data_IF_010423435207
#
_entry.id   IF_010423435207
#
_cell.length_a   1.000
_cell.length_b   1.000
_cell.length_c   1.000
_cell.angle_alpha   90.00
_cell.angle_beta   90.00
_cell.angle_gamma   90.00
#
_symmetry.space_group_name_H-M   'P 1'
#
loop_
_entity.id
_entity.type
_entity.pdbx_description
1 polymer ?
#
# COMPACT_ATOMS: atom_id res chain seq x y z
N UNK A 1 -36.38 -2.76 4.87
CA UNK A 1 -35.77 -4.42 4.55
C UNK A 1 -34.25 -4.23 4.49
N UNK A 2 -33.50 -4.90 5.77
CA UNK A 2 -32.30 -5.52 6.26
C UNK A 2 -31.88 -6.86 5.97
N UNK A 3 -30.45 -7.22 5.57
CA UNK A 3 -29.90 -8.34 5.23
C UNK A 3 -28.80 -8.19 5.77
N UNK A 4 -28.28 -9.94 6.20
CA UNK A 4 -27.85 -10.14 6.92
C UNK A 4 -26.19 -9.81 6.44
N UNK A 5 -25.53 -9.40 7.43
CA UNK A 5 -24.03 -8.93 6.76
C UNK A 5 -22.88 -9.95 6.71
N UNK A 6 -23.29 -10.91 7.65
CA UNK A 6 -22.65 -12.52 7.41
C UNK A 6 -23.13 -13.17 6.09
N UNK A 7 -24.36 -13.56 5.46
CA UNK A 7 -24.51 -14.51 4.75
C UNK A 7 -25.78 -13.85 3.74
N UNK A 8 -26.00 -12.44 3.59
CA UNK A 8 -27.02 -11.83 2.77
C UNK A 8 -28.60 -12.28 2.41
N UNK A 9 -28.93 -13.03 4.14
CA UNK A 9 -30.24 -13.73 4.10
C UNK A 9 -31.26 -12.27 4.46
N UNK A 10 -32.33 -11.85 3.87
CA UNK A 10 -33.64 -10.82 4.22
C UNK A 10 -33.97 -11.39 5.84
N UNK A 11 -33.87 -9.94 6.74
CA UNK A 11 -33.84 -9.63 7.75
C UNK A 11 -35.57 -9.26 8.32
N UNK A 12 -36.34 -9.70 8.71
CA UNK A 12 -37.33 -9.20 9.44
C UNK A 12 -36.86 -7.64 9.93
N UNK A 13 -38.20 -7.07 10.23
CA UNK A 13 -37.65 -5.77 10.88
C UNK A 13 -37.75 -5.88 12.38
N UNK A 14 -37.89 -6.58 13.13
CA UNK A 14 -37.47 -7.12 14.74
C UNK A 14 -36.62 -8.18 14.95
N UNK A 15 -35.99 -8.85 14.11
CA UNK A 15 -35.60 -9.90 14.14
C UNK A 15 -34.04 -9.92 14.48
N UNK A 16 -33.91 -10.62 16.08
CA UNK A 16 -32.97 -9.91 17.02
C UNK A 16 -31.09 -11.20 16.61
N UNK A 17 -31.75 -11.87 15.36
CA UNK A 17 -30.99 -12.77 15.00
C UNK A 17 -30.97 -12.85 13.43
N UNK A 18 -30.55 -13.88 13.00
CA UNK A 18 -30.34 -13.99 11.49
C UNK A 18 -30.93 -15.39 11.68
N UNK A 19 -32.37 -16.11 11.02
CA UNK A 19 -32.71 -17.11 11.23
C UNK A 19 -32.50 -18.48 10.50
N UNK A 20 -31.08 -18.00 9.55
CA UNK A 20 -30.57 -18.79 8.42
C UNK A 20 -28.61 -19.32 8.81
N UNK A 21 -28.90 -18.20 9.64
CA UNK A 21 -27.00 -18.31 9.99
C UNK A 21 -26.95 -18.04 11.01
N UNK A 22 -27.76 -17.42 11.88
CA UNK A 22 -27.74 -17.44 13.98
C UNK A 22 -26.84 -16.25 14.62
N UNK A 23 -26.37 -15.25 13.32
CA UNK A 23 -25.70 -14.18 12.90
C UNK A 23 -26.33 -13.29 14.14
N UNK A 24 -26.31 -12.39 15.09
CA UNK A 24 -26.58 -11.55 15.85
C UNK A 24 -26.83 -10.03 15.26
N UNK A 25 -27.95 -9.72 15.24
CA UNK A 25 -28.57 -8.26 14.06
C UNK A 25 -28.31 -7.44 15.28
N UNK A 26 -27.95 -6.35 15.61
CA UNK A 26 -27.71 -5.66 16.17
C UNK A 26 -28.36 -4.16 15.56
N UNK A 27 -29.48 -4.41 16.59
CA UNK A 27 -30.64 -3.62 16.74
C UNK A 27 -30.88 -2.22 17.23
N UNK A 28 -29.92 -2.25 17.34
CA UNK A 28 -29.21 -0.19 18.11
C UNK A 28 -30.03 0.38 17.37
N UNK A 29 -31.09 0.96 17.57
CA UNK A 29 -31.37 2.11 17.25
C UNK A 29 -30.69 3.37 17.75
N UNK A 30 -29.54 3.75 17.00
CA UNK A 30 -28.77 4.44 17.67
C UNK A 30 -29.73 6.24 16.54
N UNK A 31 -30.57 6.60 17.65
CA UNK A 31 -30.84 8.28 17.03
C UNK A 31 -29.73 8.32 16.25
N UNK A 32 -29.80 8.74 15.09
CA UNK A 32 -28.90 9.97 14.97
C UNK A 32 -28.65 11.07 15.40
N UNK A 33 -28.35 11.75 16.39
CA UNK A 33 -27.07 12.73 16.69
C UNK A 33 -26.14 12.25 15.83
N UNK A 34 -25.88 12.12 14.44
CA UNK A 34 -24.75 12.06 13.68
C UNK A 34 -23.95 13.93 14.26
N UNK A 35 -22.81 14.04 15.19
CA UNK A 35 -21.83 14.97 14.81
C UNK A 35 -21.11 14.54 13.04
N UNK A 36 -21.73 14.53 12.68
CA UNK A 36 -21.06 15.70 11.28
C UNK A 36 -20.07 16.78 11.74
N UNK A 37 -19.11 16.05 12.42
CA UNK A 37 -17.95 17.30 12.56
C UNK A 37 -17.26 17.94 11.36
N UNK A 38 -18.17 18.39 10.62
CA UNK A 38 -17.61 19.49 9.13
C UNK A 38 -15.98 19.55 9.72
N UNK A 39 -15.29 19.13 8.59
CA UNK A 39 -13.51 19.06 8.62
C UNK A 39 -13.65 20.82 8.49
N UNK A 40 -13.25 20.96 9.63
CA UNK A 40 -12.91 22.72 9.44
C UNK A 40 -11.67 23.02 11.10
N UNK A 41 -10.68 23.16 10.51
CA UNK A 41 -9.41 22.90 11.21
C UNK A 41 -8.48 24.19 10.80
N UNK A 42 -8.23 25.30 11.84
CA UNK A 42 -7.79 26.62 11.88
C UNK A 42 -6.33 26.59 12.28
N UNK A 43 -4.97 26.55 11.61
CA UNK A 43 -4.04 27.16 11.92
C UNK A 43 -3.36 28.55 12.32
N UNK A 44 -3.08 28.91 12.91
CA UNK A 44 -2.56 30.39 13.01
C UNK A 44 -1.00 30.59 13.58
N UNK A 45 -0.31 30.66 12.56
CA UNK A 45 1.14 30.43 12.85
C UNK A 45 1.54 31.85 13.84
N UNK A 46 2.04 31.44 15.14
CA UNK A 46 2.34 32.14 16.07
C UNK A 46 3.98 32.95 15.76
N UNK A 47 3.93 34.23 15.98
CA UNK A 47 5.44 35.35 16.10
C UNK A 47 5.23 35.73 14.84
N UNK A 48 4.17 35.55 13.61
CA UNK A 48 3.96 36.84 12.65
C UNK A 48 4.94 36.35 11.32
N UNK A 49 5.16 34.60 11.56
CA UNK A 49 6.07 33.85 10.32
C UNK A 49 5.25 32.97 9.84
N UNK A 50 4.48 33.18 8.88
CA UNK A 50 3.66 32.54 7.85
C UNK A 50 2.05 33.05 8.09
N UNK A 51 1.03 32.60 6.68
CA UNK A 51 -0.13 33.27 6.81
C UNK A 51 -0.75 31.90 7.38
N UNK A 52 -2.22 32.49 7.81
CA UNK A 52 -3.07 31.87 8.62
C UNK A 52 -3.59 30.89 6.98
N UNK A 53 -4.02 29.39 7.66
CA UNK A 53 -4.63 28.78 7.32
C UNK A 53 -5.72 27.95 7.56
N UNK A 54 -6.83 27.20 7.23
CA UNK A 54 -7.40 26.61 7.26
C UNK A 54 -8.09 25.21 6.14
N UNK A 55 -8.09 24.01 6.58
CA UNK A 55 -8.66 22.93 6.52
C UNK A 55 -10.00 23.09 6.64
N UNK A 56 -11.06 22.72 5.19
CA UNK A 56 -11.80 22.60 4.91
C UNK A 56 -12.34 21.44 4.39
N UNK A 57 -13.19 20.74 4.40
CA UNK A 57 -13.89 19.61 3.67
C UNK A 57 -13.43 19.48 2.38
N UNK A 58 -13.54 20.69 1.42
CA UNK A 58 -13.03 20.19 0.13
C UNK A 58 -11.96 21.33 -0.09
N UNK A 59 -11.43 22.08 0.51
CA UNK A 59 -10.36 23.21 -0.05
C UNK A 59 -9.83 23.24 1.42
N UNK A 60 -8.57 24.32 0.85
CA UNK A 60 -8.26 24.66 1.65
C UNK A 60 -8.05 26.33 1.70
N UNK A 61 -8.34 26.96 2.79
CA UNK A 61 -7.97 28.49 2.70
C UNK A 61 -6.33 29.24 2.93
N UNK A 62 -6.05 29.75 2.35
CA UNK A 62 -4.66 30.25 2.65
C UNK A 62 -4.36 31.93 2.18
N UNK A 63 -4.28 32.40 3.26
CA UNK A 63 -4.48 33.89 3.64
C UNK A 63 -5.93 34.43 3.49
N UNK A 64 -6.19 34.88 2.28
CA UNK A 64 -7.76 35.08 1.54
C UNK A 64 -8.12 34.62 0.78
N UNK A 65 -7.57 33.71 0.10
CA UNK A 65 -7.99 33.01 -0.92
C UNK A 65 -8.05 31.56 -0.55
N UNK A 66 -9.06 30.56 -1.27
CA UNK A 66 -9.48 29.39 -1.17
C UNK A 66 -9.49 28.52 -2.21
N UNK A 67 -8.55 27.24 -2.11
CA UNK A 67 -8.05 26.33 -3.07
C UNK A 67 -8.74 25.03 -3.10
N UNK A 68 -9.17 24.72 -3.83
CA UNK A 68 -10.20 23.21 -3.90
C UNK A 68 -8.45 22.37 -4.11
N UNK A 69 -9.38 21.29 -3.10
CA UNK A 69 -8.52 19.65 -3.36
C UNK A 69 -8.11 19.48 -4.63
N UNK A 70 -9.01 19.73 -5.63
CA UNK A 70 -9.01 19.22 -6.88
C UNK A 70 -7.89 19.70 -7.61
N UNK A 71 -7.09 21.07 -7.55
CA UNK A 71 -6.15 22.04 -7.83
C UNK A 71 -5.59 22.15 -7.24
N UNK A 72 -4.66 21.17 -6.38
CA UNK A 72 -3.74 21.00 -5.56
C UNK A 72 -2.92 19.35 -5.87
N UNK A 73 -1.43 19.38 -5.66
CA UNK A 73 -0.79 18.93 -5.73
C UNK A 73 -1.04 18.20 -4.27
N UNK A 74 -0.80 16.71 -3.87
CA UNK A 74 -0.45 16.67 -2.55
C UNK A 74 0.50 17.35 -1.73
N UNK A 75 -0.35 17.62 -0.37
CA UNK A 75 0.79 18.57 0.39
C UNK A 75 2.06 17.61 1.14
N UNK A 76 2.86 18.03 1.19
CA UNK A 76 4.33 17.94 1.51
C UNK A 76 4.71 18.35 2.86
N UNK A 77 4.91 17.77 3.51
CA UNK A 77 6.26 18.02 5.19
C UNK A 77 7.20 17.87 4.44
N UNK A 78 7.41 19.08 4.58
CA UNK A 78 9.00 19.57 4.61
C UNK A 78 9.92 19.66 5.61
N UNK A 79 9.25 20.40 6.99
CA UNK A 79 9.81 19.76 7.94
C UNK A 79 9.36 19.19 9.28
N UNK A 80 9.02 18.09 10.27
CA UNK A 80 8.55 18.26 11.22
C UNK A 80 8.51 19.38 12.19
N UNK A 81 7.99 19.69 13.06
CA UNK A 81 8.09 20.69 14.01
C UNK A 81 9.07 20.11 15.62
N UNK A 82 9.88 21.23 16.01
CA UNK A 82 11.03 20.52 17.03
C UNK A 82 10.62 21.59 18.40
N UNK A 83 11.41 21.28 19.42
CA UNK A 83 11.57 22.27 20.31
C UNK A 83 11.79 23.55 19.88
N UNK A 84 12.42 23.63 18.79
CA UNK A 84 13.13 25.12 18.42
C UNK A 84 12.07 25.10 17.46
N UNK A 85 11.58 24.72 16.82
CA UNK A 85 10.89 25.10 15.48
C UNK A 85 9.46 24.55 15.09
N UNK A 86 9.15 25.65 14.21
CA UNK A 86 7.35 25.46 13.45
C UNK A 86 8.04 24.05 12.47
N UNK A 87 6.93 23.16 12.51
CA UNK A 87 6.82 22.68 11.40
C UNK A 87 6.12 23.08 10.22
N UNK A 88 6.67 22.87 8.83
CA UNK A 88 6.12 23.34 7.72
C UNK A 88 5.73 22.15 6.84
N UNK A 89 4.50 22.30 5.78
CA UNK A 89 4.48 21.78 4.82
C UNK A 89 3.95 22.81 3.49
N UNK A 90 3.94 21.98 2.06
CA UNK A 90 4.05 22.82 1.46
C UNK A 90 3.25 22.08 0.29
N UNK A 91 2.40 22.56 -0.72
CA UNK A 91 1.59 22.12 -1.51
C UNK A 91 1.71 23.66 -3.00
N UNK A 92 1.73 22.75 -3.85
CA UNK A 92 1.27 23.56 -5.37
C UNK A 92 0.10 23.87 -5.79
N UNK A 93 -0.31 24.91 -6.10
CA UNK A 93 -1.70 24.97 -6.55
C UNK A 93 -1.31 24.74 -7.96
N UNK A 94 -2.93 24.43 -9.19
CA UNK A 94 -2.84 24.09 -10.77
C UNK A 94 -2.04 25.88 -11.20
N UNK A 95 -2.30 26.92 -10.83
CA UNK A 95 -1.96 28.25 -11.07
C UNK A 95 -0.28 28.60 -10.79
N UNK A 96 0.40 27.43 -10.29
CA UNK A 96 1.93 27.38 -9.91
C UNK A 96 2.13 28.12 -8.47
N UNK A 97 0.75 28.59 -8.03
CA UNK A 97 1.11 28.73 -6.59
C UNK A 97 1.38 28.41 -5.41
N UNK A 98 2.52 28.20 -4.68
CA UNK A 98 3.19 27.65 -3.47
C UNK A 98 2.52 27.97 -2.21
N UNK A 99 2.09 27.31 -1.89
CA UNK A 99 1.09 27.20 -0.21
C UNK A 99 2.25 26.60 0.81
N UNK A 100 2.71 27.40 1.56
CA UNK A 100 3.11 27.22 2.92
C UNK A 100 2.53 27.37 3.82
N UNK A 101 2.25 25.90 4.70
CA UNK A 101 1.69 25.48 5.67
C UNK A 101 2.50 25.56 7.59
N UNK A 102 2.90 26.57 7.52
CA UNK A 102 3.91 26.42 9.06
C UNK A 102 2.60 26.04 10.28
N UNK A 103 2.71 25.46 10.61
CA UNK A 103 2.31 25.09 12.46
C UNK A 103 3.15 24.76 13.59
N UNK A 104 2.50 24.73 14.53
CA UNK A 104 3.50 24.96 15.48
C UNK A 104 3.56 23.37 16.18
N UNK A 105 4.46 23.39 17.44
CA UNK A 105 4.44 22.12 17.86
C UNK A 105 3.59 21.20 18.33
N UNK A 106 2.74 22.15 19.22
CA UNK A 106 1.78 21.88 20.09
C UNK A 106 0.57 21.31 19.34
N UNK A 107 0.75 22.19 17.81
CA UNK A 107 -0.72 21.47 16.93
C UNK A 107 -0.15 20.36 16.11
N UNK A 108 1.18 19.29 16.63
CA UNK A 108 1.59 18.89 16.10
C UNK A 108 0.36 17.25 15.29
N UNK A 109 -0.19 16.81 16.45
CA UNK A 109 -1.39 15.88 15.89
C UNK A 109 -2.44 15.86 15.41
N UNK A 110 -3.12 17.35 15.63
CA UNK A 110 -4.05 18.21 15.10
C UNK A 110 -3.68 18.33 13.46
N UNK A 111 -2.53 18.98 13.14
CA UNK A 111 -2.02 19.10 11.95
C UNK A 111 -1.59 17.82 11.10
N UNK A 112 -0.99 16.93 11.87
CA UNK A 112 -0.98 15.08 11.13
C UNK A 112 -2.29 14.70 10.95
N UNK A 113 -3.58 14.85 11.61
CA UNK A 113 -4.56 14.30 11.56
C UNK A 113 -5.34 15.17 10.25
N UNK A 114 -5.51 16.40 9.81
CA UNK A 114 -5.57 17.03 9.13
C UNK A 114 -5.09 16.91 7.50
N UNK A 115 -3.52 16.99 7.72
CA UNK A 115 -2.90 16.51 6.41
C UNK A 115 -3.14 15.30 6.03
N UNK A 116 -3.39 14.20 6.71
CA UNK A 116 -3.99 12.93 5.94
C UNK A 116 -5.55 13.16 5.16
N UNK A 117 -6.07 13.72 6.18
CA UNK A 117 -7.69 14.22 5.47
C UNK A 117 -7.55 14.47 4.04
N UNK A 118 -6.55 15.98 4.39
CA UNK A 118 -6.85 17.00 2.97
C UNK A 118 -5.84 16.06 1.87
N UNK A 119 -5.19 15.07 2.17
CA UNK A 119 -4.61 13.95 0.67
C UNK A 119 -5.22 13.01 0.29
N UNK A 120 -6.05 12.49 1.21
CA UNK A 120 -6.76 11.47 1.19
C UNK A 120 -8.22 12.18 0.51
N UNK A 121 -8.70 13.24 0.24
CA UNK A 121 -9.45 14.22 -0.73
C UNK A 121 -8.59 14.56 -1.81
N UNK A 122 -7.50 14.81 -1.86
CA UNK A 122 -6.67 15.69 -2.75
C UNK A 122 -6.26 14.17 -3.53
N UNK A 123 -6.27 12.94 -3.58
CA UNK A 123 -6.11 12.12 -4.13
C UNK A 123 -7.26 11.63 -4.53
N UNK A 124 -8.72 11.47 -3.86
CA UNK A 124 -9.61 11.14 -4.79
C UNK A 124 -9.66 12.20 -5.68
N UNK A 125 -10.15 13.26 -5.54
CA UNK A 125 -10.16 14.54 -6.55
C UNK A 125 -9.46 14.27 -7.91
N UNK A 126 -8.32 13.35 -7.56
CA UNK A 126 -7.30 12.92 -8.50
C UNK A 126 -7.40 11.78 -9.41
N UNK A 127 -8.63 10.86 -9.00
CA UNK A 127 -8.94 9.54 -9.28
C UNK A 127 -7.89 8.53 -8.43
N UNK A 128 -7.03 8.95 -7.83
CA UNK A 128 -5.88 8.05 -7.11
C UNK A 128 -6.55 7.40 -5.98
N UNK A 129 -7.26 6.79 -5.59
CA UNK A 129 -7.72 6.55 -4.79
C UNK A 129 -7.52 5.22 -4.02
N UNK A 130 -6.73 5.56 -3.53
CA UNK A 130 -5.82 4.56 -2.39
C UNK A 130 -6.70 3.19 -1.82
N UNK A 131 -6.32 2.32 -1.96
CA UNK A 131 -6.67 0.86 -1.69
C UNK A 131 -6.29 0.19 -0.42
N UNK A 132 -5.62 0.80 0.58
CA UNK A 132 -5.25 0.43 2.27
C UNK A 132 -6.20 -0.09 2.85
N UNK A 133 -6.50 -1.18 3.27
CA UNK A 133 -7.29 -1.84 4.68
C UNK A 133 -7.40 -0.96 5.87
N UNK A 134 -6.30 -0.23 6.58
CA UNK A 134 -5.78 0.14 7.57
C UNK A 134 -4.47 1.74 6.95
N UNK A 135 -5.12 2.54 7.92
CA UNK A 135 -4.22 3.50 8.08
C UNK A 135 -3.82 3.74 9.38
N UNK A 136 -2.99 3.88 10.02
CA UNK A 136 -2.06 4.45 11.14
C UNK A 136 -1.25 5.86 10.90
N UNK A 137 -1.40 6.95 11.91
CA UNK A 137 -1.05 7.90 11.42
C UNK A 137 0.16 8.02 13.32
N UNK A 138 1.11 7.97 13.63
CA UNK A 138 1.58 8.19 15.02
C UNK A 138 2.01 9.63 15.39
N UNK A 139 1.92 10.22 16.81
CA UNK A 139 2.20 11.43 16.87
C UNK A 139 3.32 12.08 16.21
N UNK A 140 4.46 11.28 16.20
CA UNK A 140 5.62 11.40 15.31
C UNK A 140 5.35 12.08 14.14
N UNK A 141 4.02 12.00 13.43
CA UNK A 141 3.79 11.88 11.82
C UNK A 141 4.18 11.16 11.26
N UNK A 142 4.71 9.79 11.76
CA UNK A 142 5.26 8.50 10.89
C UNK A 142 3.72 8.25 10.93
N UNK A 143 3.74 7.50 9.32
CA UNK A 143 2.16 6.83 8.69
C UNK A 143 2.59 4.97 8.19
N UNK A 144 1.61 4.40 8.14
CA UNK A 144 1.75 3.56 8.26
C UNK A 144 -0.10 2.62 6.94
N UNK A 145 0.53 2.85 6.12
CA UNK A 145 -0.40 2.08 5.09
C UNK A 145 -0.76 0.88 5.13
N UNK A 146 -1.51 -0.08 5.72
CA UNK A 146 -1.45 -1.21 5.21
C UNK A 146 -2.92 -1.76 4.19
N UNK A 147 -1.78 -2.82 3.16
CA UNK A 147 -2.46 -3.32 2.23
C UNK A 147 -2.65 -4.71 2.66
N UNK A 148 -3.40 -5.40 1.59
CA UNK A 148 -4.10 -6.90 1.54
C UNK A 148 -2.43 -7.90 2.08
N UNK A 149 -1.79 -7.75 1.57
CA UNK A 149 -0.30 -8.74 1.88
C UNK A 149 1.13 -8.38 2.05
N UNK A 150 0.99 -6.46 1.86
CA UNK A 150 1.73 -5.81 2.37
C UNK A 150 1.50 -4.25 3.36
N UNK A 151 2.51 -3.74 3.77
CA UNK A 151 2.15 -1.97 4.29
C UNK A 151 3.52 -1.45 3.82
N UNK A 152 3.04 0.24 3.54
CA UNK A 152 3.55 0.96 3.53
C UNK A 152 4.15 1.56 4.57
N UNK A 153 5.27 1.69 4.86
CA UNK A 153 5.83 2.52 5.94
C UNK A 153 6.32 4.18 5.38
N UNK A 154 5.79 5.23 6.09
CA UNK A 154 6.66 6.53 5.72
C UNK A 154 6.68 6.64 7.30
N UNK A 155 8.02 6.42 7.35
CA UNK A 155 8.95 6.70 8.98
C UNK A 155 9.55 8.36 9.08
N UNK A 156 9.05 8.76 9.37
CA UNK A 156 9.68 10.55 10.63
C UNK A 156 10.58 9.91 11.43
N UNK A 157 11.75 10.07 11.63
CA UNK A 157 12.52 10.18 12.50
C UNK A 157 13.00 10.95 13.37
N UNK A 158 12.17 11.29 14.77
CA UNK A 158 11.79 11.88 15.47
C UNK A 158 13.57 12.75 15.92
N UNK A 159 13.83 13.80 15.66
CA UNK A 159 15.24 13.86 15.97
C UNK A 159 15.50 14.25 17.47
N UNK A 160 16.20 13.83 18.07
CA UNK A 160 16.45 13.35 19.71
C UNK A 160 16.68 14.59 20.30
N UNK A 161 15.92 15.55 21.08
CA UNK A 161 16.49 16.21 21.84
C UNK A 161 17.72 16.11 22.73
N UNK A 162 18.90 16.95 22.63
CA UNK A 162 20.21 16.90 23.17
C UNK A 162 20.07 16.06 24.63
N UNK A 163 20.51 14.62 24.85
CA UNK A 163 20.76 14.14 26.14
C UNK A 163 22.30 13.23 25.56
N UNK A 164 23.32 13.61 25.61
CA UNK A 164 24.54 12.71 25.15
C UNK A 164 23.97 11.07 26.21
N UNK A 165 24.97 10.17 25.19
CA UNK A 165 24.84 9.11 25.96
C UNK A 165 23.57 8.07 26.48
N UNK A 166 22.18 7.41 25.64
CA UNK A 166 21.49 6.79 26.35
C UNK A 166 21.30 5.52 24.99
N UNK A 167 21.37 5.97 23.73
CA UNK A 167 20.71 5.17 22.25
C UNK A 167 22.66 3.77 22.08
N UNK A 168 23.45 4.10 23.12
CA UNK A 168 24.62 2.98 22.71
C UNK A 168 24.48 1.66 23.82
N UNK A 169 23.31 1.98 24.74
CA UNK A 169 22.76 0.71 25.26
C UNK A 169 21.87 -0.66 24.69
N UNK A 170 20.75 -0.09 24.08
CA UNK A 170 19.90 -0.77 23.17
C UNK A 170 20.68 -1.79 22.07
N UNK A 171 21.35 -1.42 21.29
CA UNK A 171 22.32 -2.04 20.95
C UNK A 171 23.38 -2.89 20.76
N UNK A 172 23.75 -2.76 21.83
CA UNK A 172 24.52 -3.97 22.67
C UNK A 172 23.83 -5.03 23.41
N UNK A 173 22.81 -5.25 23.83
CA UNK A 173 22.21 -6.43 24.13
C UNK A 173 21.23 -6.86 22.89
N UNK A 174 21.71 -6.64 21.70
CA UNK A 174 21.03 -7.43 20.63
C UNK A 174 22.47 -7.47 19.59
N UNK A 175 23.72 -7.71 20.41
CA UNK A 175 24.82 -8.24 19.45
C UNK A 175 25.31 -7.14 18.13
N UNK A 176 24.72 -6.49 17.89
CA UNK A 176 25.30 -5.59 16.20
C UNK A 176 26.16 -4.53 17.08
N UNK A 177 27.66 -4.82 17.02
CA UNK A 177 28.37 -3.86 16.34
C UNK A 177 28.70 -3.77 15.08
N UNK A 178 28.87 -2.37 14.81
CA UNK A 178 28.83 -2.20 13.35
C UNK A 178 28.55 -0.68 13.42
N UNK A 179 29.77 0.08 12.73
CA UNK A 179 30.08 1.42 12.68
C UNK A 179 29.41 1.91 11.54
N UNK A 180 28.95 3.12 11.29
CA UNK A 180 28.16 3.85 10.39
C UNK A 180 28.80 3.39 8.85
N UNK A 181 27.54 3.41 8.15
CA UNK A 181 27.42 3.30 6.91
C UNK A 181 27.61 4.51 6.01
N UNK A 182 28.65 5.69 6.34
CA UNK A 182 29.41 6.10 5.06
C UNK A 182 31.07 5.32 4.38
N UNK A 183 30.67 4.70 3.38
CA UNK A 183 31.02 3.78 2.22
C UNK A 183 30.94 4.25 0.99
N UNK A 184 31.91 4.82 -0.02
CA UNK A 184 31.93 4.49 -1.30
C UNK A 184 31.80 3.05 -1.78
N UNK A 185 30.99 2.73 -2.75
CA UNK A 185 31.95 1.44 -3.74
C UNK A 185 32.46 2.01 -4.74
N UNK A 186 33.56 1.63 -4.74
CA UNK A 186 34.48 1.73 -5.81
C UNK A 186 34.54 0.57 -6.04
N UNK A 187 34.68 0.04 -7.44
CA UNK A 187 34.87 -1.21 -7.99
C UNK A 187 34.09 -1.47 -9.23
N UNK A 188 34.17 -1.22 -10.78
CA UNK A 188 34.38 -2.17 -11.47
C UNK A 188 33.11 -2.25 -12.56
N UNK A 189 32.39 -1.34 -13.65
CA UNK A 189 32.48 -1.54 -14.72
C UNK A 189 32.47 -3.19 -15.17
N UNK A 190 32.23 -3.72 -16.02
CA UNK A 190 32.05 -4.61 -17.20
C UNK A 190 32.36 -6.00 -16.91
N UNK A 191 31.88 -6.58 -16.22
CA UNK A 191 31.46 -8.03 -17.28
C UNK A 191 29.88 -8.05 -16.94
N UNK A 192 28.98 -7.43 -17.13
CA UNK A 192 28.62 -7.63 -19.44
C UNK A 192 27.85 -8.86 -18.92
N UNK A 193 26.21 -8.60 -18.80
CA UNK A 193 25.00 -9.98 -19.41
C UNK A 193 25.09 -11.00 -18.70
N UNK A 194 24.72 -11.33 -17.34
CA UNK A 194 23.85 -12.25 -16.43
C UNK A 194 22.89 -11.60 -16.00
N UNK A 195 22.74 -10.12 -16.67
CA UNK A 195 21.66 -9.14 -15.77
C UNK A 195 20.07 -9.31 -15.79
N UNK A 196 19.44 -10.41 -15.31
CA UNK A 196 18.31 -10.15 -15.10
C UNK A 196 17.63 -10.95 -13.74
N UNK A 197 18.23 -10.71 -12.80
CA UNK A 197 17.70 -11.67 -11.36
C UNK A 197 18.42 -10.93 -10.19
N UNK A 198 18.17 -9.57 -9.72
CA UNK A 198 18.31 -8.72 -8.31
C UNK A 198 17.72 -7.32 -8.95
N UNK A 199 16.29 -7.14 -8.94
CA UNK A 199 15.74 -5.61 -9.49
C UNK A 199 15.01 -5.53 -7.90
N UNK A 200 15.73 -5.98 -6.58
CA UNK A 200 15.08 -6.15 -4.92
C UNK A 200 16.09 -5.25 -4.35
N UNK A 201 16.80 -4.83 -4.99
CA UNK A 201 18.12 -3.50 -3.82
C UNK A 201 17.96 -2.51 -4.29
N UNK A 202 17.35 -1.66 -3.43
CA UNK A 202 17.91 -0.20 -3.62
C UNK A 202 16.74 0.66 -4.06
N UNK A 203 15.65 0.90 -4.47
CA UNK A 203 15.00 2.31 -4.74
C UNK A 203 15.29 3.32 -3.56
N UNK A 204 16.46 3.92 -3.00
CA UNK A 204 16.38 4.81 -2.76
C UNK A 204 15.80 6.03 -2.97
N UNK A 205 14.87 6.48 -3.01
CA UNK A 205 14.00 7.53 -3.05
C UNK A 205 14.73 8.56 -2.32
N UNK A 206 15.63 9.53 -2.25
CA UNK A 206 16.05 10.22 -2.37
C UNK A 206 15.17 11.59 -1.56
N UNK A 207 14.21 11.71 -0.84
CA UNK A 207 13.84 12.41 -0.08
C UNK A 207 14.56 13.30 0.75
N UNK A 208 15.29 14.23 0.56
CA UNK A 208 16.39 14.68 1.22
C UNK A 208 14.98 16.09 2.23
N UNK A 209 14.96 15.11 3.01
CA UNK A 209 14.14 16.25 4.31
C UNK A 209 12.93 15.49 4.71
N UNK A 210 11.98 14.76 4.36
CA UNK A 210 11.05 14.12 4.89
C UNK A 210 10.53 12.70 4.67
N UNK A 211 10.79 11.38 5.54
CA UNK A 211 10.05 10.38 5.83
C UNK A 211 10.19 9.45 4.14
N UNK A 212 11.33 8.43 4.47
CA UNK A 212 11.44 7.32 3.44
C UNK A 212 10.31 6.81 3.76
N UNK A 213 9.99 6.00 2.35
CA UNK A 213 8.70 5.72 1.95
C UNK A 213 9.04 3.74 1.76
N UNK A 214 9.04 2.83 2.59
CA UNK A 214 9.37 1.46 2.48
C UNK A 214 8.27 0.50 2.07
N UNK A 215 8.09 -0.06 1.27
CA UNK A 215 7.04 -1.57 0.95
C UNK A 215 7.75 -2.68 1.69
N UNK A 216 6.93 -3.18 2.71
CA UNK A 216 7.19 -4.23 3.59
C UNK A 216 6.27 -5.49 3.32
N UNK A 217 6.26 -6.69 2.46
CA UNK A 217 5.46 -7.83 2.74
C UNK A 217 5.58 -8.34 3.63
N UNK A 218 4.47 -8.87 4.35
CA UNK A 218 4.09 -9.55 5.35
C UNK A 218 4.76 -10.89 5.87
N UNK A 219 4.80 -11.37 4.68
CA UNK A 219 6.44 -12.30 4.80
C UNK A 219 7.29 -12.04 5.48
N UNK A 220 8.14 -11.05 5.15
CA UNK A 220 9.32 -10.45 5.44
C UNK A 220 8.70 -9.11 6.52
N UNK A 221 7.41 -9.26 7.50
CA UNK A 221 7.88 -8.42 8.43
C UNK A 221 7.67 -9.19 9.47
N UNK A 222 8.42 -8.27 10.85
CA UNK A 222 8.86 -8.30 11.93
C UNK A 222 7.70 -7.03 12.65
N UNK A 223 6.51 -7.24 13.47
CA UNK A 223 5.61 -6.32 13.78
C UNK A 223 5.40 -6.82 15.42
N UNK A 224 5.36 -5.78 16.23
CA UNK A 224 4.85 -5.50 17.34
C UNK A 224 4.80 -4.27 18.08
N UNK A 225 4.02 -4.70 19.17
CA UNK A 225 3.90 -3.64 20.04
C UNK A 225 4.37 -3.78 21.64
N UNK A 226 5.28 -2.62 21.58
CA UNK A 226 6.07 -2.78 23.31
C UNK A 226 5.67 -1.48 24.03
N UNK A 227 5.06 -1.46 24.77
CA UNK A 227 4.65 -0.59 25.83
C UNK A 227 3.85 0.21 24.67
N UNK A 228 3.74 1.71 24.10
CA UNK A 228 3.09 2.61 23.47
C UNK A 228 3.99 2.72 21.92
N UNK A 229 4.60 1.79 22.01
CA UNK A 229 5.46 1.91 20.05
C UNK A 229 5.15 0.70 19.36
N UNK A 230 4.74 0.98 18.18
CA UNK A 230 4.97 0.17 17.41
C UNK A 230 5.94 -0.01 17.14
N UNK A 231 6.45 -1.36 16.90
CA UNK A 231 8.16 -1.81 15.88
C UNK A 231 7.44 -2.60 14.68
N UNK A 232 7.89 -1.84 13.82
CA UNK A 232 8.04 -2.66 12.36
C UNK A 232 9.54 -2.80 11.89
N UNK A 233 9.88 -4.23 11.84
CA UNK A 233 11.58 -4.34 12.01
C UNK A 233 12.36 -3.30 12.83
N UNK A 234 13.28 -2.58 11.84
CA UNK A 234 13.96 -1.83 12.89
C UNK A 234 13.09 -0.57 13.19
N UNK A 235 11.87 -0.21 12.45
CA UNK A 235 11.65 1.03 12.79
C UNK A 235 10.45 1.07 14.12
N UNK A 236 10.98 2.25 14.90
CA UNK A 236 10.15 2.26 16.61
C UNK A 236 9.38 3.37 15.94
N UNK A 237 7.72 3.50 15.84
CA UNK A 237 6.71 4.42 15.53
C UNK A 237 6.25 4.53 17.23
N UNK A 238 6.18 5.62 17.65
CA UNK A 238 5.34 6.01 19.06
C UNK A 238 4.17 6.10 18.76
N UNK A 239 2.86 5.19 19.32
CA UNK A 239 1.90 5.69 19.29
C UNK A 239 1.31 6.38 20.50
N UNK A 240 0.13 7.26 19.79
CA UNK A 240 -0.80 7.85 21.07
C UNK A 240 -1.79 6.81 21.61
N UNK A 241 -2.30 7.06 22.79
CA UNK A 241 -3.38 6.24 23.46
C UNK A 241 -4.33 5.47 22.15
N UNK A 242 -5.12 6.84 21.78
CA UNK A 242 -6.26 6.38 20.16
C UNK A 242 -5.61 5.32 19.57
N UNK A 243 -4.27 5.36 19.37
CA UNK A 243 -4.11 4.65 18.06
C UNK A 243 -3.62 3.34 18.78
N UNK A 244 -3.56 2.59 20.23
CA UNK A 244 -3.07 1.28 20.35
C UNK A 244 -3.96 0.12 20.02
N UNK A 245 -5.42 0.54 19.77
CA UNK A 245 -6.00 -0.47 20.01
C UNK A 245 -6.14 -0.38 17.83
N UNK A 246 -6.09 0.19 17.37
CA UNK A 246 -6.03 0.06 16.13
C UNK A 246 -4.79 -0.27 15.54
N UNK A 247 -3.83 -0.18 16.31
CA UNK A 247 -2.52 -0.77 16.11
C UNK A 247 -2.28 -2.22 16.23
N UNK A 248 -3.31 -2.68 17.45
CA UNK A 248 -3.80 -4.43 17.86
C UNK A 248 -4.38 -5.02 16.32
N UNK A 249 -5.60 -3.99 15.96
CA UNK A 249 -6.34 -4.80 14.65
C UNK A 249 -5.47 -5.01 14.05
N UNK A 250 -4.68 -4.24 13.36
CA UNK A 250 -3.68 -4.36 12.42
C UNK A 250 -2.79 -5.91 12.44
N UNK A 251 -2.58 -5.21 13.67
CA UNK A 251 -1.37 -7.09 13.60
C UNK A 251 -2.28 -8.62 13.65
N UNK A 252 -3.57 -7.81 14.51
CA UNK A 252 -4.18 -9.63 14.30
C UNK A 252 -4.85 -9.54 12.68
N UNK A 253 -5.06 -8.53 12.26
CA UNK A 253 -5.05 -8.75 10.86
C UNK A 253 -4.18 -9.29 10.12
N UNK A 254 -2.55 -9.04 9.99
CA UNK A 254 -1.14 -9.44 9.61
C UNK A 254 -1.22 -10.97 9.78
N UNK A 255 -1.54 -10.83 11.07
CA UNK A 255 -1.59 -12.52 11.92
C UNK A 255 -2.15 -13.57 10.96
N UNK A 256 -3.69 -12.83 10.74
CA UNK A 256 -4.59 -13.72 10.58
C UNK A 256 -3.94 -14.15 8.75
N UNK A 257 -3.76 -12.77 8.15
CA UNK A 257 -3.33 -12.97 6.53
C UNK A 257 -2.05 -13.76 6.49
N UNK A 258 -1.42 -13.86 7.57
CA UNK A 258 -0.21 -14.76 7.17
C UNK A 258 -0.26 -16.43 7.51
N UNK A 259 -1.17 -16.55 7.99
CA UNK A 259 -2.22 -17.81 8.30
C UNK A 259 -2.72 -18.69 7.40
N UNK A 260 -3.23 -17.65 6.85
CA UNK A 260 -4.01 -18.01 5.26
C UNK A 260 -2.80 -18.38 4.20
N UNK A 261 -2.28 -17.53 4.11
CA UNK A 261 -1.26 -17.37 2.79
C UNK A 261 -0.30 -19.01 2.87
N UNK A 262 0.07 -18.91 4.18
CA UNK A 262 0.83 -20.69 5.26
C UNK A 262 0.18 -21.50 4.47
N UNK A 263 -1.66 -21.77 4.88
CA UNK A 263 -2.91 -22.52 4.48
C UNK A 263 -2.45 -22.97 2.67
N UNK A 264 -2.75 -21.76 2.50
CA UNK A 264 -2.59 -21.88 0.95
C UNK A 264 -1.00 -22.38 0.05
N UNK A 265 -0.25 -21.88 0.52
CA UNK A 265 0.93 -22.27 0.24
C UNK A 265 1.06 -24.21 0.60
N UNK A 266 0.91 -24.67 1.57
CA UNK A 266 1.14 -26.16 1.64
C UNK A 266 -0.26 -26.55 0.67
N UNK A 267 -1.53 -26.11 0.25
CA UNK A 267 -2.30 -26.59 -0.63
C UNK A 267 -1.87 -26.31 -2.30
N UNK A 268 -1.02 -25.30 -2.47
CA UNK A 268 -0.84 -24.68 -3.86
C UNK A 268 0.59 -25.84 -4.32
N UNK A 269 1.30 -26.52 -3.68
CA UNK A 269 2.13 -27.47 -4.01
C UNK A 269 1.75 -28.49 -5.12
N UNK A 270 0.29 -28.29 -5.56
CA UNK A 270 0.19 -29.52 -6.37
C UNK A 270 -0.69 -28.46 -7.49
N UNK A 271 -0.56 -28.01 -8.69
CA UNK A 271 -1.03 -27.58 -10.07
C UNK A 271 -0.10 -27.67 -11.07
N UNK A 272 1.07 -27.52 -10.95
CA UNK A 272 1.69 -27.81 -12.28
C UNK A 272 0.83 -28.31 -13.56
N UNK A 273 0.15 -27.91 -14.25
CA UNK A 273 -1.11 -28.59 -15.21
C UNK A 273 -0.01 -29.33 -16.17
N UNK A 274 -0.11 -30.50 -15.84
CA UNK A 274 0.39 -31.32 -16.95
C UNK A 274 -0.43 -31.38 -18.03
N UNK A 275 0.17 -31.31 -19.28
CA UNK A 275 -0.32 -31.22 -20.08
C UNK A 275 0.04 -33.04 -21.07
N UNK A 276 -1.36 -33.68 -21.32
CA UNK A 276 -1.29 -34.57 -21.63
C UNK A 276 -0.82 -34.60 -23.44
N UNK A 277 0.00 -35.33 -23.86
CA UNK A 277 0.81 -35.26 -24.88
C UNK A 277 -0.76 -35.14 -26.25
N UNK A 278 -0.75 -33.88 -27.05
CA UNK A 278 -1.68 -33.82 -28.02
C UNK A 278 -1.80 -35.19 -29.25
N UNK A 279 -2.49 -36.27 -29.26
CA UNK A 279 -2.45 -37.06 -30.74
C UNK A 279 -3.47 -36.24 -31.65
N UNK A 280 -2.80 -35.63 -32.70
CA UNK A 280 -3.04 -35.40 -33.58
C UNK A 280 -4.33 -36.71 -34.32
N UNK A 281 -5.03 -35.89 -35.54
CA UNK A 281 -5.78 -36.70 -36.04
C UNK A 281 -5.26 -36.45 -37.96
N UNK A 282 -5.51 -37.12 -38.75
CA UNK A 282 -5.70 -36.91 -39.97
C UNK A 282 -7.37 -36.02 -39.82
N UNK A 283 -7.23 -34.97 -40.55
CA UNK A 283 -8.42 -34.06 -41.07
C UNK A 283 -8.69 -33.97 -42.60
N UNK A 284 -9.80 -34.35 -42.96
CA UNK A 284 -10.12 -33.46 -44.68
C UNK A 284 -11.29 -32.90 -44.69
N UNK A 285 -11.22 -31.53 -44.83
CA UNK A 285 -12.28 -30.63 -45.60
C UNK A 285 -12.49 -30.31 -46.65
N UNK A 286 -13.22 -29.78 -47.24
CA UNK A 286 -13.40 -29.55 -48.36
C UNK A 286 -13.31 -28.43 -48.81
N UNK A 287 -12.51 -27.58 -49.95
CA UNK A 287 -12.35 -26.27 -50.10
C UNK A 287 -12.16 -25.91 -51.48
N UNK A 288 -13.54 -25.33 -51.95
CA UNK A 288 -13.99 -25.34 -53.28
C UNK A 288 -14.01 -26.39 -53.89
N UNK A 289 -14.50 -27.76 -53.39
CA UNK A 289 -14.48 -28.97 -54.00
C UNK A 289 -13.14 -29.29 -54.31
N UNK A 290 -12.20 -28.95 -53.57
CA UNK A 290 -10.90 -29.47 -53.50
C UNK A 290 -10.63 -30.34 -52.38
N UNK A 291 -10.57 -31.47 -52.08
CA UNK A 291 -9.79 -31.69 -50.65
C UNK A 291 -8.47 -31.58 -50.49
N UNK A 292 -8.35 -31.08 -48.84
CA UNK A 292 -7.48 -30.28 -47.96
C UNK A 292 -7.61 -31.27 -47.40
N UNK A 293 -6.47 -32.34 -47.03
CA UNK A 293 -5.83 -33.00 -46.39
C UNK A 293 -4.73 -32.51 -44.81
N UNK A 294 -5.21 -32.60 -44.01
CA UNK A 294 -4.17 -31.70 -42.35
C UNK A 294 -3.97 -33.31 -41.82
N UNK A 295 -2.32 -33.04 -41.91
CA UNK A 295 -1.84 -34.63 -41.48
C UNK A 295 -1.56 -34.37 -40.23
N UNK A 296 -1.82 -35.74 -39.11
CA UNK A 296 -1.75 -35.81 -37.98
C UNK A 296 -0.72 -34.81 -36.97
N UNK A 297 0.08 -34.62 -38.04
CA UNK A 297 1.69 -33.75 -36.93
C UNK A 297 1.31 -32.25 -37.63
N UNK A 298 0.39 -31.96 -38.36
CA UNK A 298 -0.34 -30.31 -38.61
C UNK A 298 -1.57 -30.06 -38.06
N UNK A 299 -2.09 -31.34 -37.60
CA UNK A 299 -3.28 -31.22 -36.08
C UNK A 299 -2.94 -30.89 -35.02
N UNK A 300 -1.33 -31.48 -34.61
CA UNK A 300 -0.53 -31.71 -33.30
C UNK A 300 -0.55 -29.63 -33.21
N UNK A 301 -0.05 -29.57 -34.06
CA UNK A 301 0.34 -28.00 -34.03
C UNK A 301 -0.86 -27.21 -33.78
N UNK A 302 -1.94 -27.53 -34.81
CA UNK A 302 -3.31 -26.25 -34.87
C UNK A 302 -3.83 -26.71 -33.50
N UNK A 303 -3.98 -27.69 -32.78
CA UNK A 303 -4.17 -28.26 -31.21
C UNK A 303 -3.52 -27.75 -29.84
N UNK A 304 -2.00 -27.81 -30.40
CA UNK A 304 -1.17 -27.34 -29.37
C UNK A 304 -1.43 -25.52 -29.26
N UNK A 305 -1.27 -24.89 -30.32
CA UNK A 305 -1.36 -23.68 -30.36
C UNK A 305 -2.62 -22.99 -30.03
N UNK A 306 -3.64 -23.30 -29.92
CA UNK A 306 -5.40 -23.36 -29.26
C UNK A 306 -5.27 -23.62 -27.74
N UNK A 307 -4.69 -24.32 -27.42
CA UNK A 307 -4.34 -24.97 -25.77
C UNK A 307 -3.28 -23.81 -25.55
N UNK A 308 -2.46 -23.34 -25.90
CA UNK A 308 -1.25 -22.43 -25.92
C UNK A 308 -2.31 -20.72 -25.46
N UNK A 309 -2.72 -20.52 -26.62
CA UNK A 309 -3.26 -19.34 -26.69
C UNK A 309 -4.71 -19.20 -25.13
N UNK A 310 -5.21 -20.48 -24.78
CA UNK A 310 -6.07 -19.97 -23.68
C UNK A 310 -5.34 -20.18 -22.59
N UNK A 311 -4.13 -21.04 -22.36
CA UNK A 311 -3.19 -20.83 -21.06
C UNK A 311 -2.42 -19.44 -21.32
N UNK A 312 -2.61 -18.42 -22.01
CA UNK A 312 -1.81 -17.35 -22.52
C UNK A 312 -2.83 -16.50 -21.80
N UNK A 313 -4.03 -16.46 -22.28
CA UNK A 313 -5.27 -15.60 -21.72
C UNK A 313 -5.32 -16.09 -20.21
N UNK A 314 -5.33 -16.90 -19.66
CA UNK A 314 -5.46 -16.92 -18.45
C UNK A 314 -4.33 -16.10 -17.19
N UNK A 315 -2.87 -16.77 -18.01
CA UNK A 315 -2.13 -15.66 -17.57
C UNK A 315 -2.16 -14.29 -17.23
N UNK A 316 -2.56 -13.89 -18.68
CA UNK A 316 -2.59 -12.70 -19.21
C UNK A 316 -3.67 -12.03 -17.95
N UNK A 317 -4.93 -12.90 -17.69
CA UNK A 317 -6.16 -12.48 -16.74
C UNK A 317 -5.70 -12.10 -15.22
N UNK A 318 -4.47 -13.33 -14.79
CA UNK A 318 -4.34 -13.22 -13.62
C UNK A 318 -3.12 -11.73 -13.65
N UNK A 319 -2.18 -11.75 -14.29
CA UNK A 319 -1.48 -10.73 -14.21
C UNK A 319 -2.08 -9.34 -14.24
N UNK A 320 -3.29 -8.92 -14.76
CA UNK A 320 -4.61 -8.00 -14.79
C UNK A 320 -5.35 -7.90 -13.30
N UNK A 321 -5.34 -8.98 -12.71
CA UNK A 321 -5.51 -8.94 -11.54
C UNK A 321 -4.98 -8.56 -10.64
N UNK A 322 -3.33 -9.39 -10.48
CA UNK A 322 -2.56 -8.92 -9.20
C UNK A 322 -1.84 -7.48 -9.46
N UNK A 323 -1.94 -7.44 -11.11
CA UNK A 323 -1.23 -5.46 -10.91
C UNK A 323 -2.56 -5.03 -10.47
N UNK A 324 -3.75 -4.74 -10.82
CA UNK A 324 -4.86 -3.80 -10.32
C UNK A 324 -5.01 -3.91 -9.10
N UNK A 325 -4.89 -5.00 -8.29
CA UNK A 325 -4.62 -5.06 -6.45
C UNK A 325 -3.35 -4.52 -6.20
N UNK A 326 -2.40 -4.87 -6.85
CA UNK A 326 -1.54 -4.12 -6.18
C UNK A 326 -0.61 -3.06 -6.60
N UNK A 327 -1.13 -2.51 -7.57
CA UNK A 327 -0.02 -1.19 -7.95
C UNK A 327 -1.38 -0.20 -7.96
N UNK A 328 -0.93 0.64 -7.12
CA UNK A 328 -1.47 2.05 -6.65
C UNK A 328 -0.69 3.05 -6.75
N UNK A 329 0.73 2.99 -7.40
CA UNK A 329 1.15 4.39 -7.92
C UNK A 329 2.49 3.84 -8.05
N UNK A 330 3.48 4.68 -8.60
CA UNK A 330 4.83 4.85 -9.40
C UNK A 330 5.62 3.95 -8.61
N UNK A 331 5.48 3.77 -7.04
CA UNK A 331 6.27 3.17 -6.10
C UNK A 331 5.79 1.75 -6.36
N UNK A 332 4.86 1.57 -5.64
CA UNK A 332 4.10 -0.24 -5.91
C UNK A 332 4.55 -0.53 -7.51
N UNK A 333 4.26 0.26 -8.52
CA UNK A 333 4.58 -0.09 -9.61
C UNK A 333 6.00 -0.81 -10.08
N UNK A 334 6.86 0.28 -9.26
CA UNK A 334 8.36 -0.35 -9.74
C UNK A 334 8.77 -1.80 -8.77
N UNK A 335 8.22 -2.01 -7.64
CA UNK A 335 8.49 -2.86 -6.70
C UNK A 335 7.39 -3.69 -7.47
N UNK A 336 6.16 -3.90 -7.72
CA UNK A 336 5.64 -5.09 -8.04
C UNK A 336 5.58 -5.52 -9.22
N UNK A 337 5.53 -4.49 -10.29
CA UNK A 337 5.43 -5.06 -11.65
C UNK A 337 6.32 -5.70 -12.33
N UNK A 338 7.28 -5.83 -12.09
CA UNK A 338 8.00 -7.04 -12.23
C UNK A 338 8.13 -8.32 -11.90
N UNK A 339 7.71 -8.42 -10.47
CA UNK A 339 7.74 -9.90 -9.84
C UNK A 339 6.24 -10.09 -10.43
N UNK A 340 5.38 -9.62 -10.62
CA UNK A 340 4.27 -10.09 -11.47
C UNK A 340 4.29 -10.31 -12.69
N UNK A 341 5.07 -9.76 -13.62
CA UNK A 341 5.75 -9.92 -14.81
C UNK A 341 6.06 -11.51 -15.07
N UNK A 342 7.53 -11.65 -14.18
CA UNK A 342 7.83 -12.61 -13.90
C UNK A 342 7.86 -14.26 -13.58
N UNK A 343 6.63 -14.11 -12.42
CA UNK A 343 6.11 -14.85 -12.17
C UNK A 343 4.74 -15.39 -12.90
N UNK A 344 4.30 -14.28 -13.53
CA UNK A 344 3.13 -15.41 -14.67
C UNK A 344 3.69 -15.63 -16.11
N UNK A 345 4.52 -15.05 -16.80
CA UNK A 345 5.36 -15.58 -17.71
C UNK A 345 6.46 -16.62 -17.40
N UNK A 346 7.05 -16.89 -16.50
CA UNK A 346 7.68 -17.75 -16.35
C UNK A 346 6.91 -19.50 -16.93
N UNK A 347 5.91 -19.50 -16.13
CA UNK A 347 4.89 -21.05 -16.33
C UNK A 347 4.70 -21.00 -18.67
N UNK A 348 4.38 -19.79 -19.20
CA UNK A 348 4.45 -19.63 -20.43
C UNK A 348 5.15 -19.82 -21.06
N UNK A 349 6.37 -19.53 -20.54
CA UNK A 349 8.40 -19.68 -21.42
C UNK A 349 8.43 -21.40 -21.26
N UNK A 350 8.16 -22.11 -20.39
CA UNK A 350 8.30 -23.06 -19.87
C UNK A 350 7.75 -24.20 -20.69
N UNK A 351 6.04 -23.55 -21.14
CA UNK A 351 5.38 -24.76 -22.15
C UNK A 351 5.72 -24.37 -23.64
N UNK A 352 6.17 -22.61 -24.53
CA UNK A 352 6.31 -22.78 -25.16
C UNK A 352 7.45 -23.73 -26.24
N UNK A 353 8.25 -24.23 -25.82
CA UNK A 353 9.34 -25.24 -25.82
C UNK A 353 9.02 -26.31 -25.86
#
# INVERSE_FOLDING_TARGET
MAFCTNCGNKIDENALFCTRCGTAVNNEFVSAKGNSKQMYEEFIPTLGIGRRFVFKEKSIIYGNEEYDYSKLSPIRLITAPTFASNGVAQTTAENGVVLTLAFNRKDNVRFGAVLTYANEQIDKEHGNIKKYKFLLQSSSGSKIEVYEDYLKIYYFKAMSNKGSESVDKIGKDFGLSGKGLTGKITGGLGKAFDNISNLGTGINNTFKGGATGEIIMFTDLNISIKDNTLIINEYLIPLGQQNIDKAKEIIAYIKNTLELIKRESETTTVKQEIWEPIKGKNREFSFYGEKLEIPENLDVYNSYRKKFKQMAEKYTEKVRIDYNAKVNDFISFMEFFLKIYKENLSPIIQKAV
#
